data_IF_654173167865
#
_entry.id   IF_654173167865
#
_cell.length_a   1.000
_cell.length_b   1.000
_cell.length_c   1.000
_cell.angle_alpha   90.00
_cell.angle_beta   90.00
_cell.angle_gamma   90.00
#
_symmetry.space_group_name_H-M   'P 1'
#
loop_
_entity.id
_entity.type
_entity.pdbx_description
1 polymer ?
#
# COMPACT_ATOMS: atom_id res chain seq x y z
N UNK A 1 23.30 -12.46 3.36
CA UNK A 1 22.43 -11.24 2.26
C UNK A 1 22.56 -10.24 1.68
N UNK A 2 23.79 -9.28 2.36
CA UNK A 2 24.18 -8.04 1.51
C UNK A 2 25.77 -8.17 0.81
N UNK A 3 26.47 -9.48 1.38
CA UNK A 3 27.06 -10.20 0.75
C UNK A 3 26.97 -10.69 -0.76
N UNK A 4 26.09 -11.23 -0.49
CA UNK A 4 25.31 -12.42 -1.63
C UNK A 4 24.68 -11.55 -2.98
N UNK A 5 23.96 -10.11 -2.34
CA UNK A 5 23.17 -9.68 -3.36
C UNK A 5 24.31 -8.54 -4.15
N UNK A 6 25.18 -8.50 -3.83
CA UNK A 6 26.42 -7.33 -4.13
C UNK A 6 25.55 -5.42 -4.28
N UNK A 7 24.91 -5.48 -3.10
CA UNK A 7 24.24 -4.32 -2.53
C UNK A 7 25.20 -3.39 -1.77
N UNK A 8 25.22 -2.12 -2.36
CA UNK A 8 25.71 -1.24 -1.22
C UNK A 8 24.90 -1.33 -0.03
N UNK A 9 26.26 -1.62 1.35
CA UNK A 9 25.41 -1.33 2.85
C UNK A 9 24.33 -0.44 3.08
N UNK A 10 24.56 0.64 2.63
CA UNK A 10 24.36 2.28 2.97
C UNK A 10 23.01 1.82 2.28
N UNK A 11 22.68 1.14 0.70
CA UNK A 11 21.04 1.45 0.20
C UNK A 11 20.40 -0.17 0.84
N UNK A 12 21.19 -1.27 1.13
CA UNK A 12 20.51 -1.97 2.31
C UNK A 12 19.44 -1.39 3.35
N UNK A 13 20.38 -0.88 4.32
CA UNK A 13 20.07 -0.42 5.50
C UNK A 13 18.76 0.58 5.04
N UNK A 14 18.57 1.48 4.03
CA UNK A 14 17.68 2.47 4.10
C UNK A 14 16.21 1.84 3.79
N UNK A 15 16.40 0.45 3.13
CA UNK A 15 15.33 -0.17 3.07
C UNK A 15 15.01 -0.87 4.54
N UNK A 16 15.67 -1.17 5.55
CA UNK A 16 15.42 -1.75 6.67
C UNK A 16 15.08 -0.70 7.90
N UNK A 17 15.42 0.93 7.44
CA UNK A 17 15.18 1.85 8.65
C UNK A 17 13.49 2.52 8.35
N UNK A 18 12.60 2.07 7.25
CA UNK A 18 11.36 2.80 6.78
C UNK A 18 11.46 3.93 6.14
N UNK A 19 12.91 4.73 5.70
CA UNK A 19 12.91 6.03 5.59
C UNK A 19 12.12 5.85 4.03
N UNK A 20 12.89 4.92 3.42
CA UNK A 20 12.36 4.92 1.75
C UNK A 20 10.81 4.63 1.48
N UNK A 21 10.35 4.04 2.57
CA UNK A 21 8.52 3.83 2.47
C UNK A 21 8.13 4.90 2.96
N UNK A 22 8.60 5.84 3.78
CA UNK A 22 8.07 6.97 4.06
C UNK A 22 7.99 8.08 3.17
N UNK A 23 9.00 7.78 1.94
CA UNK A 23 9.18 9.15 1.16
C UNK A 23 8.31 8.70 0.16
N UNK A 24 8.10 6.97 -0.53
CA UNK A 24 7.16 6.78 -1.19
C UNK A 24 5.41 6.93 -0.71
N UNK A 25 5.53 6.72 0.83
CA UNK A 25 4.22 7.33 1.00
C UNK A 25 4.16 8.72 0.88
N UNK A 26 4.77 9.65 1.42
CA UNK A 26 4.32 11.14 1.42
C UNK A 26 4.29 11.43 -0.26
N UNK A 27 5.09 10.53 -1.48
CA UNK A 27 4.69 10.97 -2.81
C UNK A 27 2.95 10.29 -3.17
N UNK A 28 2.96 9.47 -2.67
CA UNK A 28 1.54 8.38 -3.40
C UNK A 28 0.25 9.94 -1.94
N UNK A 29 0.90 9.88 -1.22
CA UNK A 29 -0.63 10.74 -0.44
C UNK A 29 -0.55 12.38 -1.18
N UNK A 30 0.42 13.19 -1.51
CA UNK A 30 0.61 14.19 -2.66
C UNK A 30 -0.31 13.77 -4.03
N UNK A 31 0.07 12.94 -4.46
CA UNK A 31 -0.48 12.40 -5.71
C UNK A 31 -1.86 12.23 -5.64
N UNK A 32 -2.31 11.80 -4.94
CA UNK A 32 -3.47 10.99 -4.94
C UNK A 32 -4.56 11.45 -3.32
N UNK A 33 -4.04 12.93 -3.35
CA UNK A 33 -4.45 13.72 -2.22
C UNK A 33 -5.35 12.38 -1.09
N UNK A 34 -4.64 11.42 -0.52
CA UNK A 34 -4.36 10.48 0.82
C UNK A 34 -3.96 11.73 1.98
N UNK A 35 -4.11 11.04 2.79
CA UNK A 35 -3.40 11.20 4.20
C UNK A 35 -2.51 10.37 4.98
N UNK A 36 -1.86 11.10 5.73
CA UNK A 36 -0.44 10.17 6.39
C UNK A 36 -1.02 10.08 8.07
N UNK A 37 -0.60 9.10 8.50
CA UNK A 37 -1.25 8.99 10.02
C UNK A 37 -0.90 9.85 10.70
N UNK A 38 -1.60 10.48 12.04
CA UNK A 38 -1.29 11.13 12.51
C UNK A 38 0.62 11.25 13.36
N UNK A 39 0.63 9.55 13.92
CA UNK A 39 1.94 9.81 14.70
C UNK A 39 2.78 8.76 13.93
N UNK A 40 2.66 8.95 11.93
CA UNK A 40 3.60 8.38 11.69
C UNK A 40 3.19 7.23 10.94
N UNK A 41 4.00 6.66 10.37
CA UNK A 41 3.60 4.79 9.60
C UNK A 41 3.87 3.83 10.90
N UNK A 42 3.22 3.12 10.86
CA UNK A 42 2.93 1.95 11.85
C UNK A 42 3.65 0.79 11.94
N UNK A 43 3.98 0.30 10.27
CA UNK A 43 3.80 -0.79 9.85
C UNK A 43 3.40 -2.11 10.70
N UNK A 44 1.54 -1.89 10.67
CA UNK A 44 1.43 -3.53 11.07
C UNK A 44 2.13 -4.52 10.56
N UNK A 45 2.26 -5.81 10.90
CA UNK A 45 2.27 -6.94 10.28
C UNK A 45 0.98 -7.84 9.76
N UNK A 46 1.18 -7.81 8.45
CA UNK A 46 -0.28 -7.65 7.51
C UNK A 46 -0.35 -8.82 6.84
N UNK A 47 -0.46 -10.23 6.29
CA UNK A 47 -0.84 -10.78 5.10
C UNK A 47 -1.45 -10.24 4.68
N UNK A 48 -1.17 -10.77 3.12
CA UNK A 48 -2.22 -10.28 2.11
C UNK A 48 -4.04 -10.56 2.10
N UNK A 49 -3.87 -11.70 2.40
CA UNK A 49 -5.32 -12.31 2.92
C UNK A 49 -6.06 -11.11 4.13
N UNK A 50 -5.63 -10.89 4.99
CA UNK A 50 -6.11 -10.16 5.78
C UNK A 50 -5.57 -8.15 5.74
N UNK A 51 -5.13 -7.89 4.74
CA UNK A 51 -5.46 -6.45 4.25
C UNK A 51 -6.88 -5.85 4.54
N UNK A 52 -8.10 -6.85 3.96
CA UNK A 52 -9.44 -5.79 3.89
C UNK A 52 -10.37 -6.11 4.87
N UNK A 53 -9.50 -7.00 6.09
CA UNK A 53 -9.82 -7.11 7.43
C UNK A 53 -9.13 -5.95 8.46
N UNK A 54 -8.15 -5.84 8.31
CA UNK A 54 -7.31 -5.07 8.74
C UNK A 54 -6.52 -3.81 8.73
N UNK A 55 -6.42 -3.67 7.29
CA UNK A 55 -5.83 -2.02 6.88
C UNK A 55 -7.43 -1.38 6.56
N UNK A 56 -8.04 -1.37 7.41
CA UNK A 56 -9.63 -0.36 7.21
C UNK A 56 -9.51 0.40 8.73
N UNK A 57 -10.40 1.17 8.95
CA UNK A 57 -10.28 2.57 9.94
C UNK A 57 -11.32 1.68 10.97
N UNK A 58 -10.50 2.08 11.96
CA UNK A 58 -10.57 1.75 13.61
C UNK A 58 -11.83 1.37 13.84
N UNK A 59 -12.59 2.19 13.93
CA UNK A 59 -14.10 2.67 13.91
C UNK A 59 -14.91 0.90 13.26
N UNK A 60 -14.11 0.64 12.49
CA UNK A 60 -14.97 -0.44 11.66
C UNK A 60 -14.07 -2.05 11.92
N UNK A 61 -13.14 -1.79 13.25
CA UNK A 61 -12.47 -3.03 12.98
C UNK A 61 -11.44 -2.81 12.93
N UNK A 62 -10.75 -2.07 12.33
CA UNK A 62 -9.20 -2.48 11.78
C UNK A 62 -8.11 -1.51 12.40
N UNK A 63 -7.31 -1.21 11.92
CA UNK A 63 -5.84 -0.66 12.48
C UNK A 63 -5.69 0.67 12.21
N UNK A 64 -6.21 1.32 10.97
CA UNK A 64 -5.57 2.65 10.51
C UNK A 64 -6.83 3.93 11.24
N UNK A 65 -6.39 5.11 11.26
CA UNK A 65 -7.16 5.97 11.79
C UNK A 65 -8.30 6.64 11.43
N UNK A 66 -8.26 6.67 9.94
CA UNK A 66 -9.51 6.88 8.84
C UNK A 66 -9.22 6.46 7.55
N UNK A 67 -10.42 6.98 6.63
CA UNK A 67 -10.35 6.58 5.40
C UNK A 67 -9.41 7.15 4.63
N UNK A 68 -8.46 7.07 3.78
CA UNK A 68 -7.95 7.50 3.00
C UNK A 68 -6.54 7.51 3.42
N UNK A 69 -6.10 6.86 4.66
CA UNK A 69 -4.69 7.21 5.13
C UNK A 69 -3.73 6.20 4.08
N UNK A 70 -2.81 6.12 4.05
CA UNK A 70 -1.15 5.74 3.86
C UNK A 70 -0.84 5.16 4.78
N UNK A 71 -0.47 3.58 4.86
CA UNK A 71 -0.24 2.93 5.25
C UNK A 71 1.27 2.02 4.76
N UNK A 72 2.12 1.47 5.44
CA UNK A 72 3.19 0.25 5.01
C UNK A 72 2.81 -0.64 5.83
N UNK A 73 2.46 -2.35 5.61
CA UNK A 73 2.64 -3.31 6.28
C UNK A 73 4.01 -3.80 6.20
N UNK A 74 4.36 -4.77 7.30
CA UNK A 74 5.41 -5.45 7.01
C UNK A 74 5.22 -7.01 7.04
N UNK A 75 6.07 -7.39 6.48
CA UNK A 75 6.26 -8.87 6.07
C UNK A 75 7.26 -10.06 7.27
N UNK A 76 7.13 -8.94 8.49
CA UNK A 76 7.61 -9.23 10.10
C UNK A 76 7.25 -9.29 10.89
N UNK A 77 6.94 -10.25 12.06
CA UNK A 77 6.12 -9.81 13.34
C UNK A 77 7.04 -8.83 14.38
N UNK A 78 6.37 -8.55 15.41
CA UNK A 78 7.46 -8.02 16.25
C UNK A 78 8.65 -9.05 16.90
N UNK A 79 8.30 -10.34 16.98
CA UNK A 79 9.36 -11.33 16.92
C UNK A 79 10.41 -11.33 16.21
N UNK A 80 10.57 -10.87 15.04
CA UNK A 80 11.25 -11.18 14.20
C UNK A 80 10.74 -12.42 13.08
N UNK A 81 9.43 -12.93 13.05
CA UNK A 81 9.13 -14.16 12.38
C UNK A 81 8.60 -13.25 10.81
N UNK A 82 8.84 -14.40 10.05
CA UNK A 82 7.92 -14.28 8.78
C UNK A 82 6.39 -14.29 9.47
N UNK A 83 5.75 -13.13 8.28
CA UNK A 83 4.13 -13.38 8.48
C UNK A 83 3.91 -13.96 7.12
N UNK A 84 2.99 -15.19 7.86
CA UNK A 84 2.58 -15.71 6.14
C UNK A 84 1.78 -15.18 5.15
N UNK A 85 2.01 -15.31 3.89
CA UNK A 85 1.53 -14.83 2.71
C UNK A 85 1.65 -13.08 3.39
N UNK A 86 3.05 -12.94 3.53
CA UNK A 86 3.40 -11.23 3.28
C UNK A 86 3.21 -10.90 1.86
N UNK A 87 3.47 -9.36 1.98
CA UNK A 87 3.49 -8.44 0.65
C UNK A 87 4.44 -8.27 0.37
N UNK A 88 5.78 -8.60 0.49
CA UNK A 88 7.27 -8.60 0.92
C UNK A 88 7.20 -7.49 -0.73
N UNK A 89 7.65 -6.60 -1.50
CA UNK A 89 7.67 -5.60 -2.62
C UNK A 89 6.85 -5.60 -3.11
N UNK A 90 5.46 -5.57 -2.61
CA UNK A 90 4.27 -5.73 -3.57
C UNK A 90 3.60 -4.28 -2.95
N UNK A 91 2.58 -3.72 -3.89
CA UNK A 91 1.21 -2.70 -3.34
C UNK A 91 -0.06 -3.02 -3.24
N UNK A 92 -0.36 -2.51 -2.21
CA UNK A 92 -2.00 -2.59 -1.95
C UNK A 92 -2.89 -1.43 -2.12
N UNK A 93 -3.66 -1.99 -2.60
CA UNK A 93 -4.96 -1.02 -2.22
C UNK A 93 -6.78 -1.23 -1.40
N UNK A 94 -6.83 -0.71 -0.24
CA UNK A 94 -8.43 -1.28 0.45
C UNK A 94 -9.35 -0.44 -0.47
N UNK A 95 -10.44 -0.91 -0.91
CA UNK A 95 -11.73 -0.23 -1.20
C UNK A 95 -12.82 -0.46 -0.39
N UNK A 96 -13.49 0.69 -0.09
CA UNK A 96 -15.26 0.62 0.90
C UNK A 96 -15.74 0.67 -0.58
N UNK A 97 -16.76 -0.59 -0.02
CA UNK A 97 -17.98 -0.49 -0.95
C UNK A 97 -19.23 1.05 -0.64
N UNK A 98 -19.35 1.65 -1.68
CA UNK A 98 -20.28 2.67 -1.34
C UNK A 98 -21.56 2.33 -1.69
N UNK A 99 -22.09 1.44 -1.71
CA UNK A 99 -23.76 0.79 -1.62
C UNK A 99 -23.82 -0.42 -2.24
N UNK A 100 -24.58 -1.49 -1.73
CA UNK A 100 -24.86 -2.66 -1.64
C UNK A 100 -24.79 -3.17 -3.00
N UNK A 101 -25.19 -2.73 -4.22
CA UNK A 101 -24.00 -3.27 -6.15
C UNK A 101 -22.80 -3.54 -5.78
N UNK A 102 -21.93 -2.41 -5.27
CA UNK A 102 -20.43 -2.53 -5.14
C UNK A 102 -20.22 -3.61 -4.47
N UNK A 103 -20.64 -3.94 -3.10
CA UNK A 103 -20.45 -4.69 -2.07
C UNK A 103 -21.33 -6.40 -2.80
N UNK A 104 -21.89 -6.60 -3.65
CA UNK A 104 -21.94 -7.82 -4.13
C UNK A 104 -21.41 -7.90 -5.16
N UNK A 105 -20.78 -6.94 -6.05
CA UNK A 105 -19.53 -7.23 -6.85
C UNK A 105 -18.32 -7.54 -6.30
N UNK A 106 -18.25 -7.33 -5.27
CA UNK A 106 -16.58 -7.66 -4.71
C UNK A 106 -17.13 -9.26 -4.71
N UNK A 107 -18.12 -9.59 -3.68
CA UNK A 107 -18.87 -10.90 -3.67
C UNK A 107 -18.31 -12.09 -5.27
N UNK A 108 -18.89 -11.66 -6.30
CA UNK A 108 -19.24 -11.93 -7.57
C UNK A 108 -18.29 -12.19 -8.14
N UNK A 109 -17.38 -11.09 -7.77
CA UNK A 109 -15.66 -11.22 -8.37
C UNK A 109 -15.25 -12.39 -7.45
N UNK A 110 -15.37 -12.85 -6.36
CA UNK A 110 -14.38 -13.56 -5.52
C UNK A 110 -13.41 -12.59 -4.72
N UNK A 111 -13.44 -11.43 -4.91
CA UNK A 111 -12.79 -10.27 -4.19
C UNK A 111 -12.36 -10.75 -2.43
N UNK A 112 -10.87 -10.56 -2.05
CA UNK A 112 -11.23 -10.99 -0.49
C UNK A 112 -11.81 -9.26 -0.27
N UNK A 113 -12.48 -10.20 1.48
CA UNK A 113 -13.47 -8.37 1.71
C UNK A 113 -13.25 -9.22 3.47
N UNK A 114 -13.54 -8.13 4.09
CA UNK A 114 -13.87 -7.93 5.21
C UNK A 114 -14.95 -8.84 5.74
N UNK A 115 -15.00 -9.20 7.20
CA UNK A 115 -16.50 -10.02 7.69
C UNK A 115 -17.56 -9.01 6.89
N UNK A 116 -17.72 -7.87 6.92
CA UNK A 116 -19.25 -7.14 6.14
C UNK A 116 -19.28 -7.52 5.27
N UNK A 117 -18.18 -7.80 4.12
CA UNK A 117 -18.19 -7.69 2.68
C UNK A 117 -18.19 -5.85 2.15
N UNK A 118 -18.26 -5.02 3.36
CA UNK A 118 -17.99 -3.71 2.93
C UNK A 118 -16.66 -3.18 2.49
N UNK A 119 -15.30 -3.73 2.77
CA UNK A 119 -14.40 -3.43 2.04
C UNK A 119 -13.35 -4.83 1.74
N UNK A 120 -13.23 -4.27 0.06
CA UNK A 120 -12.14 -5.45 -0.23
C UNK A 120 -10.85 -4.86 -0.24
N UNK A 121 -9.46 -6.10 -1.12
CA UNK A 121 -8.45 -5.53 -1.11
C UNK A 121 -8.03 -6.04 -2.04
N UNK A 122 -7.16 -5.27 -3.08
CA UNK A 122 -6.41 -5.67 -4.45
C UNK A 122 -5.00 -5.38 -3.81
N UNK A 123 -4.16 -6.45 -4.43
CA UNK A 123 -2.40 -6.46 -4.17
C UNK A 123 -2.01 -6.81 -4.92
N UNK A 124 -0.39 -5.87 -5.52
CA UNK A 124 0.07 -6.79 -6.90
C UNK A 124 1.47 -7.27 -5.81
N UNK A 125 1.76 -8.54 -6.11
CA UNK A 125 2.83 -8.66 -5.16
C UNK A 125 4.47 -8.23 -5.64
N UNK A 126 4.12 -7.23 -6.54
CA UNK A 126 5.45 -6.46 -7.12
C UNK A 126 5.25 -5.15 -7.36
N UNK A 127 6.27 -4.05 -7.36
CA UNK A 127 6.47 -2.81 -8.34
C UNK A 127 8.04 -2.63 -8.19
N UNK A 128 8.37 -2.12 -10.05
CA UNK A 128 9.56 -2.23 -10.32
C UNK A 128 9.60 -0.74 -10.36
N UNK A 129 10.56 -0.48 -9.43
CA UNK A 129 10.94 1.09 -9.33
C UNK A 129 11.70 1.69 -10.62
N UNK A 130 11.41 3.15 -11.29
CA UNK A 130 11.87 2.68 -12.54
C UNK A 130 10.85 2.03 -14.12
N UNK A 131 10.40 1.06 -14.10
CA UNK A 131 9.92 0.21 -15.08
C UNK A 131 8.73 1.22 -15.59
N UNK A 132 8.12 1.79 -14.65
CA UNK A 132 6.61 2.58 -15.24
C UNK A 132 6.98 4.18 -15.70
N UNK A 133 7.97 4.66 -15.49
CA UNK A 133 7.99 5.86 -15.59
C UNK A 133 7.59 6.04 -17.03
N UNK A 134 7.81 5.17 -17.89
CA UNK A 134 7.17 5.50 -19.31
C UNK A 134 5.96 6.06 -19.68
N UNK A 135 5.05 5.79 -18.41
CA UNK A 135 3.65 6.07 -18.28
C UNK A 135 3.77 7.42 -18.00
N UNK A 136 4.42 8.18 -17.46
CA UNK A 136 4.86 9.81 -17.46
C UNK A 136 5.19 11.02 -18.56
N UNK A 137 5.73 9.74 -19.54
CA UNK A 137 6.91 10.01 -20.52
C UNK A 137 5.47 10.42 -21.12
N UNK A 138 4.36 9.24 -21.40
CA UNK A 138 3.57 9.29 -22.69
C UNK A 138 2.81 10.13 -22.28
N UNK A 139 2.31 10.47 -21.37
CA UNK A 139 0.75 11.35 -20.61
C UNK A 139 1.42 12.60 -21.24
N UNK A 140 2.59 13.20 -20.30
CA UNK A 140 3.09 14.24 -21.15
C UNK A 140 3.52 14.36 -22.65
N UNK A 141 3.76 13.61 -23.57
CA UNK A 141 4.25 13.59 -24.64
C UNK A 141 2.76 13.38 -25.93
N UNK A 142 1.93 12.71 -25.34
CA UNK A 142 0.69 12.61 -26.32
C UNK A 142 -0.33 13.49 -25.60
N UNK A 143 -0.57 13.48 -24.16
CA UNK A 143 -1.96 13.91 -24.09
C UNK A 143 -1.45 15.62 -23.53
N UNK A 144 -0.33 15.94 -23.02
CA UNK A 144 0.16 16.90 -22.90
C UNK A 144 -0.51 17.13 -21.08
N UNK A 145 -0.49 16.32 -20.27
CA UNK A 145 -0.85 16.37 -18.93
C UNK A 145 0.32 15.50 -17.82
N UNK A 146 0.38 16.30 -16.97
CA UNK A 146 1.11 15.69 -15.76
C UNK A 146 0.08 14.22 -15.17
N UNK A 147 0.86 13.17 -14.92
CA UNK A 147 0.16 12.32 -14.39
C UNK A 147 -0.24 12.20 -12.90
N UNK A 148 0.70 13.21 -12.10
CA UNK A 148 -0.21 13.80 -10.96
C UNK A 148 -0.09 15.25 -10.55
N UNK A 149 -0.99 15.51 -10.22
CA UNK A 149 -0.89 17.22 -9.64
C UNK A 149 -0.34 17.00 -8.36
N UNK A 150 0.90 17.83 -7.68
CA UNK A 150 1.28 18.54 -6.36
C UNK A 150 -0.35 19.16 -6.11
N UNK A 151 -0.90 18.51 -5.04
CA UNK A 151 -1.73 19.63 -4.38
C UNK A 151 -1.03 20.34 -3.29
N UNK A 152 -0.50 21.61 -3.99
CA UNK A 152 -0.09 22.25 -2.73
C UNK A 152 -0.68 23.66 -1.99
#
# INVERSE_FOLDING_TARGET
AEKESGMNPKMFNSFLCGDKSAIEMCAVSNAANLKCPSNGLTFPPVGVYDIAKKMIPKNDGGLIEFEGQVEVISSIDLEKKDIPNDLRWGVYIVIKAQNEYVKNCFKDYGMVTDASGNYSAIWRPYHYIGLELAQSVYSIALDNRATCCSII
#
